data_IF_278609119748
#
_entry.id   IF_278609119748
#
_cell.length_a   1.000
_cell.length_b   1.000
_cell.length_c   1.000
_cell.angle_alpha   90.00
_cell.angle_beta   90.00
_cell.angle_gamma   90.00
#
_symmetry.space_group_name_H-M   'P 1'
#
loop_
_entity.id
_entity.type
_entity.pdbx_description
1 polymer ?
#
# COMPACT_ATOMS: atom_id res chain seq x y z
N UNK A 1 26.13 21.85 51.61
CA UNK A 1 26.30 22.57 50.91
C UNK A 1 27.47 22.50 49.36
N UNK A 2 27.37 23.59 48.16
CA UNK A 2 28.18 23.51 47.00
C UNK A 2 27.51 23.04 45.86
N UNK A 3 27.23 23.29 44.95
CA UNK A 3 27.40 23.40 43.41
C UNK A 3 26.83 22.72 42.39
N UNK A 4 26.28 22.84 41.80
CA UNK A 4 26.32 23.13 40.27
C UNK A 4 24.74 24.18 39.73
N UNK A 5 25.42 24.81 39.67
CA UNK A 5 24.80 26.22 38.90
C UNK A 5 25.96 26.55 38.23
N UNK A 6 25.99 26.28 36.97
CA UNK A 6 26.18 27.39 35.36
C UNK A 6 26.28 26.31 34.15
N UNK A 7 25.67 26.62 33.51
CA UNK A 7 25.67 26.31 31.65
C UNK A 7 24.35 26.15 31.00
N UNK A 8 23.46 27.78 31.49
CA UNK A 8 22.91 27.68 30.16
C UNK A 8 23.36 29.09 29.67
N UNK A 9 23.83 29.19 28.30
CA UNK A 9 23.77 30.46 27.47
C UNK A 9 22.88 30.42 26.78
N UNK A 10 22.21 31.44 26.08
CA UNK A 10 21.30 31.82 25.22
C UNK A 10 22.04 31.70 23.82
N UNK A 11 21.71 31.13 22.88
CA UNK A 11 22.46 31.06 21.44
C UNK A 11 20.98 32.21 20.95
N UNK A 12 22.13 33.20 20.43
CA UNK A 12 21.54 34.26 19.05
C UNK A 12 21.67 33.87 18.15
N UNK A 13 19.76 33.82 17.84
CA UNK A 13 19.72 33.72 16.58
C UNK A 13 19.80 35.16 15.90
N UNK A 14 20.95 34.98 15.10
CA UNK A 14 20.99 35.77 13.67
C UNK A 14 20.10 35.44 12.76
N UNK A 15 19.42 37.02 12.25
CA UNK A 15 18.50 37.06 11.09
C UNK A 15 19.32 37.31 10.04
N UNK A 16 19.10 36.10 9.22
CA UNK A 16 19.80 36.44 7.46
C UNK A 16 18.54 36.95 6.83
N UNK A 17 18.93 38.05 6.07
CA UNK A 17 17.81 38.79 4.97
C UNK A 17 18.00 37.45 4.08
N UNK A 18 16.71 36.94 3.32
CA UNK A 18 16.40 36.34 2.43
C UNK A 18 15.98 37.41 1.36
N UNK A 19 16.83 37.79 0.24
CA UNK A 19 16.84 38.14 -0.78
C UNK A 19 15.12 37.94 -1.83
N UNK A 20 14.48 38.78 -1.50
CA UNK A 20 13.38 38.04 -2.99
C UNK A 20 13.54 38.15 -4.45
N UNK A 21 13.20 37.22 -5.21
CA UNK A 21 13.64 36.98 -6.44
C UNK A 21 12.55 37.45 -7.63
N UNK A 22 12.35 38.27 -7.92
CA UNK A 22 10.92 39.12 -8.68
C UNK A 22 10.63 38.19 -9.94
N UNK A 23 9.00 37.72 -9.53
CA UNK A 23 8.51 36.84 -10.52
C UNK A 23 8.31 38.00 -11.69
N UNK A 24 8.40 38.09 -13.02
CA UNK A 24 7.87 38.91 -13.95
C UNK A 24 6.86 38.47 -14.10
N UNK A 25 5.95 39.54 -14.03
CA UNK A 25 4.20 39.54 -15.12
C UNK A 25 4.19 39.13 -16.31
N UNK A 26 3.27 38.58 -16.91
CA UNK A 26 2.60 38.87 -18.24
C UNK A 26 2.01 39.72 -18.47
N UNK A 27 2.59 40.56 -19.84
CA UNK A 27 1.65 41.42 -20.31
C UNK A 27 0.92 41.39 -20.92
N UNK A 28 -0.37 42.03 -20.92
CA UNK A 28 -1.84 42.12 -22.00
C UNK A 28 -2.09 41.80 -23.24
N UNK A 29 -2.82 41.04 -24.06
CA UNK A 29 -3.52 41.78 -25.22
C UNK A 29 -3.49 41.01 -26.31
N UNK A 30 -4.22 40.03 -27.02
CA UNK A 30 -5.25 40.04 -28.25
C UNK A 30 -6.59 39.38 -27.78
N UNK A 31 -7.18 40.27 -28.23
CA UNK A 31 -9.14 39.72 -28.22
C UNK A 31 -8.72 38.80 -29.67
N UNK A 32 -10.04 37.72 -29.43
CA UNK A 32 -10.30 36.98 -30.91
C UNK A 32 -11.78 36.76 -30.74
N UNK A 33 -12.24 37.09 -31.70
CA UNK A 33 -13.96 37.04 -31.64
C UNK A 33 -14.76 35.37 -31.27
N UNK A 34 -15.91 35.62 -30.57
CA UNK A 34 -16.44 34.44 -30.45
C UNK A 34 -17.56 33.96 -31.82
N UNK A 35 -17.20 33.08 -32.01
CA UNK A 35 -18.66 32.58 -32.95
C UNK A 35 -19.40 31.63 -32.10
N UNK A 36 -20.80 31.40 -32.42
CA UNK A 36 -21.37 30.35 -31.62
C UNK A 36 -21.97 29.50 -32.43
N UNK A 37 -21.99 28.12 -31.99
CA UNK A 37 -22.40 27.00 -32.47
C UNK A 37 -23.58 26.80 -32.80
N UNK A 38 -24.00 26.16 -33.94
CA UNK A 38 -25.56 26.37 -34.61
C UNK A 38 -26.36 25.06 -33.58
N UNK A 39 -27.50 24.93 -33.23
CA UNK A 39 -27.89 23.89 -32.86
C UNK A 39 -28.08 23.07 -33.90
N UNK A 40 -28.47 22.08 -34.24
CA UNK A 40 -29.36 20.97 -34.43
C UNK A 40 -29.82 19.88 -33.58
N UNK A 41 -31.17 19.81 -33.66
CA UNK A 41 -32.44 18.84 -33.24
C UNK A 41 -32.46 17.16 -34.16
N UNK A 42 -31.76 16.28 -33.41
CA UNK A 42 -32.24 15.21 -33.96
C UNK A 42 -31.86 14.06 -32.92
N UNK A 43 -33.27 13.55 -32.17
CA UNK A 43 -33.18 11.69 -31.90
C UNK A 43 -32.24 10.65 -31.28
N UNK A 44 -32.85 10.24 -30.23
CA UNK A 44 -33.10 8.79 -29.81
C UNK A 44 -31.91 7.84 -29.67
N UNK A 45 -31.60 7.45 -28.60
CA UNK A 45 -31.64 6.34 -28.43
C UNK A 45 -31.12 5.46 -28.79
N UNK A 46 -30.09 4.93 -28.00
CA UNK A 46 -29.32 3.48 -28.34
C UNK A 46 -28.38 3.27 -26.73
N UNK A 47 -28.71 2.11 -26.02
CA UNK A 47 -27.71 1.58 -25.34
C UNK A 47 -26.85 1.46 -25.55
N UNK A 48 -25.19 1.71 -25.03
CA UNK A 48 -24.16 0.81 -25.54
C UNK A 48 -23.73 0.49 -24.21
N UNK A 49 -23.59 -0.71 -24.42
CA UNK A 49 -22.74 -1.73 -23.66
C UNK A 49 -21.72 -1.70 -23.91
N UNK A 50 -20.96 -1.23 -23.44
CA UNK A 50 -19.03 -0.93 -23.32
C UNK A 50 -18.54 -2.59 -23.14
N UNK A 51 -18.60 -3.40 -24.19
CA UNK A 51 -17.60 -4.42 -23.76
C UNK A 51 -16.26 -3.91 -24.06
N UNK A 52 -15.59 -4.13 -22.35
CA UNK A 52 -13.82 -3.44 -22.51
C UNK A 52 -13.53 -4.51 -23.18
N UNK A 53 -13.08 -4.70 -24.31
CA UNK A 53 -11.81 -5.46 -24.93
C UNK A 53 -10.53 -5.52 -23.86
N UNK A 54 -9.71 -6.31 -23.55
CA UNK A 54 -8.21 -6.13 -22.80
C UNK A 54 -7.68 -5.40 -24.17
N UNK A 55 -7.09 -4.74 -23.87
CA UNK A 55 -6.21 -3.84 -24.85
C UNK A 55 -4.94 -4.84 -24.57
N UNK A 56 -4.34 -5.10 -25.71
CA UNK A 56 -3.01 -6.10 -25.88
C UNK A 56 -2.05 -5.17 -25.78
N UNK A 57 -1.14 -4.69 -24.78
CA UNK A 57 0.09 -3.96 -24.73
C UNK A 57 0.53 -4.56 -25.88
N UNK A 58 1.63 -4.40 -26.28
CA UNK A 58 2.46 -4.93 -27.49
C UNK A 58 3.92 -4.98 -26.33
N UNK A 59 4.41 -5.73 -26.12
CA UNK A 59 5.54 -6.39 -25.47
C UNK A 59 6.87 -5.96 -26.11
N UNK A 60 8.13 -5.19 -26.05
CA UNK A 60 8.95 -4.87 -26.51
C UNK A 60 9.58 -5.31 -27.23
N UNK A 61 9.78 -5.29 -28.75
CA UNK A 61 10.58 -6.23 -29.27
C UNK A 61 12.48 -6.23 -29.01
N UNK A 62 13.12 -7.37 -29.26
CA UNK A 62 14.66 -7.12 -29.19
C UNK A 62 14.89 -7.72 -27.96
N UNK A 63 15.07 -8.65 -26.89
CA UNK A 63 15.84 -8.99 -26.38
C UNK A 63 16.34 -10.95 -26.95
N UNK A 64 17.50 -10.94 -26.48
CA UNK A 64 18.07 -12.53 -27.51
C UNK A 64 17.21 -13.61 -26.85
N UNK A 65 17.25 -14.36 -27.88
CA UNK A 65 16.40 -15.69 -27.93
C UNK A 65 16.70 -16.49 -26.43
N UNK A 66 17.06 -16.51 -25.70
CA UNK A 66 17.09 -17.32 -24.10
C UNK A 66 16.57 -16.78 -22.84
N UNK A 67 15.89 -15.28 -22.86
CA UNK A 67 15.44 -14.67 -21.90
C UNK A 67 13.65 -14.08 -22.10
N UNK A 68 13.44 -14.55 -23.33
CA UNK A 68 12.09 -14.77 -23.68
C UNK A 68 11.47 -15.96 -22.96
N UNK A 69 11.87 -17.13 -23.32
CA UNK A 69 11.74 -18.23 -23.10
C UNK A 69 11.05 -18.65 -21.65
N UNK A 70 12.21 -17.89 -20.27
CA UNK A 70 12.06 -18.56 -19.49
C UNK A 70 10.95 -17.53 -18.51
N UNK A 71 10.61 -16.15 -18.94
CA UNK A 71 9.87 -15.52 -18.67
C UNK A 71 8.36 -15.90 -19.21
N UNK A 72 8.11 -16.86 -20.23
CA UNK A 72 6.97 -17.28 -21.07
C UNK A 72 6.70 -18.58 -19.42
N UNK A 73 7.83 -19.43 -19.28
CA UNK A 73 8.04 -19.88 -18.13
C UNK A 73 7.68 -20.32 -16.74
N UNK A 74 8.04 -18.95 -16.61
CA UNK A 74 7.78 -18.33 -15.12
C UNK A 74 6.20 -17.58 -15.24
N UNK A 75 5.84 -17.12 -16.24
CA UNK A 75 4.60 -16.76 -16.12
C UNK A 75 3.67 -17.39 -16.17
N UNK A 76 3.45 -19.06 -16.36
CA UNK A 76 2.97 -19.74 -17.00
C UNK A 76 2.64 -20.38 -16.01
N UNK A 77 3.94 -21.10 -14.86
CA UNK A 77 3.93 -21.17 -13.85
C UNK A 77 2.99 -20.41 -12.32
N UNK A 78 3.15 -19.21 -12.71
CA UNK A 78 2.90 -18.03 -11.60
C UNK A 78 1.36 -17.84 -11.98
N UNK A 79 0.45 -18.37 -12.92
CA UNK A 79 -0.83 -18.15 -13.16
C UNK A 79 -1.48 -19.40 -12.75
N UNK A 80 -0.68 -20.80 -12.69
CA UNK A 80 -1.22 -21.65 -12.09
C UNK A 80 -1.08 -22.35 -10.75
N UNK A 81 -0.11 -21.14 -10.05
CA UNK A 81 0.41 -21.21 -8.59
C UNK A 81 -0.84 -20.96 -7.63
N UNK A 82 -1.06 -21.67 -6.90
CA UNK A 82 -2.37 -21.33 -5.40
C UNK A 82 -1.84 -19.91 -4.85
N UNK A 83 -2.50 -19.40 -4.64
CA UNK A 83 -2.98 -17.68 -3.94
C UNK A 83 -3.63 -17.84 -2.68
N UNK A 84 -4.52 -16.83 -2.36
CA UNK A 84 -5.50 -16.08 -1.25
C UNK A 84 -6.15 -16.20 -2.51
N UNK A 85 -7.64 -16.01 -1.59
CA UNK A 85 -8.95 -15.07 -2.69
C UNK A 85 -7.77 -13.61 -2.32
N UNK A 86 -8.51 -13.01 -3.60
CA UNK A 86 -7.19 -11.50 -3.58
C UNK A 86 -7.98 -10.56 -2.84
N UNK A 87 -9.00 -10.58 -2.11
CA UNK A 87 -9.62 -9.91 -0.42
C UNK A 87 -9.41 -10.12 0.96
N UNK A 88 -8.73 -11.46 0.84
CA UNK A 88 -8.11 -11.96 1.91
C UNK A 88 -6.53 -11.43 1.75
N UNK A 89 -5.61 -11.70 0.29
CA UNK A 89 -4.68 -10.77 0.49
C UNK A 89 -4.44 -9.35 0.62
N UNK A 90 -5.22 -8.72 0.20
CA UNK A 90 -5.10 -7.54 0.29
C UNK A 90 -5.69 -7.26 1.48
N UNK A 91 -6.56 -7.91 2.61
CA UNK A 91 -6.84 -7.48 3.90
C UNK A 91 -5.75 -8.00 4.90
N UNK A 92 -4.61 -8.93 4.45
CA UNK A 92 -3.37 -9.09 5.18
C UNK A 92 -2.46 -8.29 4.63
N UNK A 93 -2.33 -7.70 3.95
CA UNK A 93 -1.44 -6.64 3.09
C UNK A 93 -1.63 -5.93 4.32
N UNK A 94 -3.09 -5.02 4.47
CA UNK A 94 -3.21 -3.89 4.95
C UNK A 94 -3.10 -3.85 6.54
N UNK A 95 -3.50 -5.60 7.23
CA UNK A 95 -3.16 -5.60 8.53
C UNK A 95 -1.82 -6.00 8.95
N UNK A 96 -0.52 -5.84 8.15
CA UNK A 96 0.91 -5.99 7.93
C UNK A 96 1.18 -5.00 8.06
N UNK A 97 0.75 -4.15 7.17
CA UNK A 97 0.78 -2.32 7.04
C UNK A 97 0.90 -1.45 8.05
N UNK A 98 1.91 -0.54 8.42
CA UNK A 98 2.03 0.17 9.38
C UNK A 98 1.61 1.96 9.57
N UNK A 99 1.90 2.37 7.80
CA UNK A 99 1.82 3.82 7.48
C UNK A 99 1.26 3.64 6.34
N UNK A 100 0.48 5.00 5.87
CA UNK A 100 -0.22 4.99 4.29
C UNK A 100 -0.12 6.57 4.86
N UNK A 101 -0.67 6.90 3.23
CA UNK A 101 -0.97 8.23 2.78
C UNK A 101 -2.74 8.59 3.14
N UNK A 102 -2.82 9.51 4.00
CA UNK A 102 -4.35 9.56 4.29
C UNK A 102 -4.44 11.27 3.50
N UNK A 103 -5.52 10.92 2.20
CA UNK A 103 -6.24 11.91 2.20
C UNK A 103 -7.76 12.36 2.56
N UNK A 104 -7.52 13.94 2.62
CA UNK A 104 -8.75 14.48 3.24
C UNK A 104 -9.01 15.46 2.45
N UNK A 105 -10.58 16.10 2.68
CA UNK A 105 -10.82 17.22 2.04
C UNK A 105 -10.37 18.25 2.52
N UNK A 106 -9.03 19.29 2.04
CA UNK A 106 -8.38 20.60 2.42
C UNK A 106 -9.68 21.78 3.23
N UNK A 107 -9.50 22.20 4.14
CA UNK A 107 -10.71 23.27 5.08
C UNK A 107 -9.89 24.93 4.54
N UNK A 108 -8.46 24.38 4.55
CA UNK A 108 -7.88 25.92 3.75
C UNK A 108 -7.94 26.23 2.60
N UNK A 109 -7.57 25.03 1.43
CA UNK A 109 -7.39 25.08 0.32
C UNK A 109 -9.11 23.89 -0.37
N UNK A 110 -10.04 25.16 -0.66
CA UNK A 110 -11.62 24.31 -0.38
C UNK A 110 -11.26 23.75 -1.77
N UNK A 111 -12.02 22.27 -2.01
CA UNK A 111 -11.75 22.07 -3.87
C UNK A 111 -10.62 20.86 -3.71
N UNK A 112 -9.85 21.02 -2.95
CA UNK A 112 -8.15 20.24 -3.37
C UNK A 112 -7.99 19.20 -1.97
N UNK A 113 -7.44 17.99 -2.43
CA UNK A 113 -7.50 17.27 -1.55
C UNK A 113 -5.85 17.39 -0.63
N UNK A 114 -5.84 16.82 0.41
CA UNK A 114 -4.67 16.91 1.02
C UNK A 114 -4.28 15.84 1.62
N UNK A 115 -2.96 15.61 1.22
CA UNK A 115 -2.03 14.31 1.84
C UNK A 115 -1.25 14.31 3.17
N UNK A 116 -2.01 13.37 3.71
CA UNK A 116 -0.93 13.33 5.29
C UNK A 116 -0.49 11.74 5.20
N UNK A 117 0.72 11.81 5.79
CA UNK A 117 1.20 10.47 5.70
C UNK A 117 1.15 10.31 7.27
N UNK A 118 0.58 8.98 7.49
CA UNK A 118 0.03 8.59 8.88
C UNK A 118 0.52 7.45 9.39
N UNK A 119 0.75 6.99 10.14
CA UNK A 119 0.71 5.70 10.90
C UNK A 119 -0.19 5.16 11.41
N UNK A 120 -0.89 3.82 11.21
CA UNK A 120 -1.97 3.20 11.47
C UNK A 120 -2.36 1.79 11.98
N UNK A 121 -3.12 1.32 12.23
CA UNK A 121 -3.00 -0.35 12.80
C UNK A 121 -4.42 -0.44 11.79
N UNK A 122 -4.85 -1.87 11.76
CA UNK A 122 -5.99 -2.17 11.82
C UNK A 122 -7.08 -2.76 13.15
N UNK A 123 -8.35 -2.75 13.20
CA UNK A 123 -9.13 -3.70 13.45
C UNK A 123 -9.48 -4.93 13.27
N UNK A 124 -9.69 -5.49 13.65
CA UNK A 124 -10.19 -7.05 14.13
C UNK A 124 -11.00 -7.40 12.53
N UNK A 125 -11.60 -6.09 12.24
CA UNK A 125 -12.84 -6.21 10.96
C UNK A 125 -12.27 -5.54 9.94
N UNK A 126 -10.89 -5.02 9.97
CA UNK A 126 -9.92 -4.46 9.24
C UNK A 126 -10.27 -2.93 8.70
N UNK A 127 -10.93 -2.26 9.86
CA UNK A 127 -11.15 -0.77 9.77
C UNK A 127 -9.96 -0.19 10.52
N UNK A 128 -9.22 0.81 9.67
CA UNK A 128 -7.81 1.45 9.92
C UNK A 128 -8.11 2.05 11.26
N UNK A 129 -7.20 2.18 12.18
CA UNK A 129 -7.47 2.48 13.28
C UNK A 129 -6.03 4.04 13.07
N UNK A 130 -6.66 5.44 13.63
CA UNK A 130 -5.49 6.87 13.51
C UNK A 130 -5.23 7.07 14.63
N UNK A 131 -4.06 7.12 15.09
CA UNK A 131 -3.65 8.16 16.30
C UNK A 131 -3.46 9.23 15.77
N UNK A 132 -3.72 10.61 16.15
CA UNK A 132 -4.11 11.57 15.09
C UNK A 132 -4.16 12.77 16.39
N UNK A 133 -3.57 14.03 16.07
CA UNK A 133 -3.07 15.28 17.07
C UNK A 133 -4.20 16.23 16.61
N UNK A 134 -4.86 16.80 17.62
CA UNK A 134 -6.27 17.81 17.32
C UNK A 134 -5.49 18.84 16.42
N UNK A 135 -4.15 19.06 16.60
CA UNK A 135 -3.23 20.16 15.95
C UNK A 135 -3.17 19.63 14.55
N UNK A 136 -3.18 18.57 14.06
CA UNK A 136 -3.09 18.13 12.93
C UNK A 136 -3.53 18.72 11.46
N UNK A 137 -3.20 19.08 10.34
CA UNK A 137 -3.84 19.17 8.96
C UNK A 137 -5.16 18.77 9.09
N UNK A 138 -4.37 17.57 9.16
CA UNK A 138 -5.78 16.04 8.57
C UNK A 138 -7.01 16.03 9.10
N UNK A 139 -6.63 16.11 11.10
CA UNK A 139 -7.39 16.24 12.23
C UNK A 139 -8.17 17.74 12.15
N UNK A 140 -7.91 18.36 11.37
CA UNK A 140 -8.94 20.20 10.91
C UNK A 140 -10.44 19.64 9.58
N UNK A 141 -8.97 18.60 8.72
CA UNK A 141 -9.47 18.68 7.60
C UNK A 141 -11.17 17.82 7.45
N UNK A 142 -10.99 16.36 8.51
CA UNK A 142 -11.79 15.40 9.24
C UNK A 142 -12.86 15.98 9.75
N UNK A 143 -12.57 16.96 10.78
CA UNK A 143 -13.86 17.67 11.51
C UNK A 143 -14.79 18.42 10.79
N UNK A 144 -14.36 18.69 9.64
CA UNK A 144 -14.88 19.38 8.43
C UNK A 144 -16.04 18.34 7.50
N UNK A 145 -15.40 17.53 7.08
CA UNK A 145 -15.73 16.57 6.61
C UNK A 145 -14.89 14.89 6.58
N UNK A 146 -15.66 13.97 7.39
CA UNK A 146 -15.34 12.61 7.63
C UNK A 146 -14.83 11.68 6.26
N UNK A 147 -15.22 11.85 5.24
CA UNK A 147 -14.69 11.50 4.29
C UNK A 147 -13.30 11.60 3.52
N UNK A 148 -12.28 10.32 3.62
CA UNK A 148 -11.11 10.26 3.42
C UNK A 148 -10.78 8.89 2.64
N UNK A 149 -9.90 8.88 2.09
CA UNK A 149 -8.88 7.97 1.48
C UNK A 149 -7.51 7.41 2.25
N UNK A 150 -7.22 6.19 3.03
CA UNK A 150 -5.76 5.81 3.08
C UNK A 150 -5.51 4.89 1.95
N UNK A 151 -4.36 5.29 1.20
CA UNK A 151 -3.65 5.01 0.60
C UNK A 151 -2.28 3.89 0.85
N UNK A 152 -2.25 3.06 0.59
CA UNK A 152 -1.52 1.93 1.00
C UNK A 152 -0.74 1.06 0.32
N UNK A 153 0.94 1.80 -0.03
CA UNK A 153 1.73 0.73 -1.05
C UNK A 153 3.05 0.97 0.41
N UNK A 154 3.39 -1.05 0.36
CA UNK A 154 4.36 -1.70 1.04
C UNK A 154 5.62 -1.03 0.65
N UNK A 155 6.05 -0.91 -0.56
CA UNK A 155 7.25 -0.61 -1.04
C UNK A 155 6.62 0.96 -2.25
N UNK A 156 6.78 1.71 -2.00
CA UNK A 156 6.46 3.24 -3.20
C UNK A 156 7.41 2.96 -3.73
N UNK A 157 8.33 2.53 -4.01
CA UNK A 157 9.62 2.22 -5.50
C UNK A 157 9.47 1.25 -6.36
N UNK A 158 8.89 0.21 -5.77
CA UNK A 158 9.13 -1.29 -6.39
C UNK A 158 7.16 -0.84 -7.11
N UNK A 159 7.23 -0.53 -8.06
CA UNK A 159 6.11 -0.67 -8.95
C UNK A 159 5.64 -1.97 -9.81
N UNK A 160 6.06 -3.23 -9.31
CA UNK A 160 5.51 -4.10 -9.05
C UNK A 160 4.95 -4.62 -7.59
N UNK A 161 4.41 -3.60 -6.97
CA UNK A 161 3.87 -3.76 -5.61
C UNK A 161 2.62 -3.56 -5.89
N UNK A 162 1.53 -4.26 -4.58
CA UNK A 162 0.38 -3.76 -5.02
C UNK A 162 -0.16 -2.66 -4.21
N UNK A 163 -0.98 -1.68 -4.44
CA UNK A 163 -1.22 -0.43 -3.93
C UNK A 163 -2.89 -0.56 -3.57
N UNK A 164 -2.82 -0.15 -2.22
CA UNK A 164 -4.36 -0.19 -1.59
C UNK A 164 -5.24 0.94 -1.25
N UNK A 165 -6.35 1.60 -1.70
CA UNK A 165 -6.95 2.53 -1.23
C UNK A 165 -8.38 2.11 -0.75
N UNK A 166 -7.69 2.29 0.75
CA UNK A 166 -9.21 2.30 1.61
C UNK A 166 -9.84 3.86 1.02
N UNK A 167 -11.54 3.48 0.91
CA UNK A 167 -12.19 4.51 0.79
C UNK A 167 -13.07 4.56 2.10
N UNK A 168 -13.14 5.55 2.55
CA UNK A 168 -14.08 5.48 4.01
C UNK A 168 -14.81 7.12 5.09
N UNK A 169 -15.36 6.77 5.78
CA UNK A 169 -15.82 7.77 6.61
C UNK A 169 -14.63 7.67 8.22
N UNK A 170 -14.06 9.14 8.48
CA UNK A 170 -13.41 8.85 9.65
C UNK A 170 -14.14 9.08 10.77
N UNK A 171 -14.58 7.86 11.58
CA UNK A 171 -15.48 8.87 13.28
C UNK A 171 -14.38 8.27 14.30
N UNK A 172 -14.84 9.23 15.43
CA UNK A 172 -14.00 9.15 16.52
C UNK A 172 -14.41 7.71 17.54
N UNK A 173 -13.44 7.38 17.85
CA UNK A 173 -13.67 5.79 18.83
C UNK A 173 -14.37 6.24 20.00
N UNK A 174 -15.56 5.74 20.28
CA UNK A 174 -16.25 5.87 21.21
C UNK A 174 -15.18 5.30 22.70
N UNK A 175 -15.87 6.22 23.74
CA UNK A 175 -14.94 5.99 24.87
C UNK A 175 -14.95 4.70 25.59
N UNK A 176 -15.86 3.92 25.37
CA UNK A 176 -16.00 2.01 25.52
C UNK A 176 -15.46 1.69 25.20
N UNK A 177 -14.43 2.27 24.00
CA UNK A 177 -14.11 1.49 22.71
C UNK A 177 -11.82 1.63 22.73
N UNK A 178 -12.22 2.84 23.82
CA UNK A 178 -10.72 3.61 23.70
C UNK A 178 -9.48 2.70 24.05
N UNK A 179 -9.42 1.39 24.83
CA UNK A 179 -8.69 1.20 25.80
C UNK A 179 -8.07 -0.31 24.84
N UNK A 180 -9.34 -0.61 24.18
CA UNK A 180 -9.34 -1.60 23.26
C UNK A 180 -8.41 -1.24 22.25
N UNK A 181 -9.06 0.05 21.30
CA UNK A 181 -8.36 0.42 20.55
C UNK A 181 -6.90 0.60 20.69
N UNK A 182 -6.17 1.65 22.19
CA UNK A 182 -5.17 1.71 21.99
C UNK A 182 -4.37 1.02 22.52
N UNK A 183 -4.92 -0.51 22.53
CA UNK A 183 -3.98 -1.77 22.45
C UNK A 183 -3.81 -2.52 21.51
N UNK A 184 -4.86 -2.18 20.53
CA UNK A 184 -4.73 -2.87 19.02
C UNK A 184 -3.55 -2.26 18.74
N UNK A 185 -3.70 -0.44 18.39
CA UNK A 185 -2.85 0.13 17.76
C UNK A 185 -1.25 0.13 18.23
N UNK A 186 -1.04 0.17 19.95
CA UNK A 186 -0.18 -0.29 20.40
C UNK A 186 1.12 -1.35 19.97
N UNK A 187 -0.15 -2.41 19.82
CA UNK A 187 0.51 -3.62 19.18
C UNK A 187 1.65 -3.64 18.11
N UNK A 188 0.74 -2.97 16.97
CA UNK A 188 1.62 -2.67 15.62
C UNK A 188 2.57 -1.51 15.59
N UNK A 189 2.39 -0.69 16.55
CA UNK A 189 3.27 0.75 17.56
C UNK A 189 3.67 0.50 18.54
N UNK A 190 4.70 -0.39 18.98
CA UNK A 190 4.80 -0.53 20.34
C UNK A 190 5.76 1.30 20.89
N UNK A 191 5.90 1.63 20.06
CA UNK A 191 7.24 2.91 20.21
C UNK A 191 6.36 4.25 20.26
N UNK A 192 4.88 4.02 20.01
CA UNK A 192 4.27 5.33 19.94
C UNK A 192 3.24 5.99 21.28
N UNK A 193 4.04 6.75 22.17
CA UNK A 193 4.21 6.56 23.41
C UNK A 193 3.27 7.84 23.49
N UNK A 194 3.45 9.24 22.63
CA UNK A 194 2.59 9.88 21.98
C UNK A 194 1.41 10.18 21.70
N UNK A 195 0.72 8.61 21.43
CA UNK A 195 -0.67 8.49 21.86
C UNK A 195 -1.78 8.90 22.74
N UNK A 196 -0.66 9.28 24.33
CA UNK A 196 -1.27 9.32 25.71
C UNK A 196 -1.46 10.97 25.53
N UNK A 197 -0.85 11.53 24.70
CA UNK A 197 -0.46 12.83 25.02
C UNK A 197 -2.27 13.73 25.02
N UNK A 198 -2.21 14.74 25.94
CA UNK A 198 -3.91 15.07 25.43
C UNK A 198 -4.19 15.67 24.41
N UNK A 199 -3.77 15.94 23.73
CA UNK A 199 -4.32 16.43 22.08
C UNK A 199 -4.47 15.48 21.01
N UNK A 200 -4.08 14.18 21.32
CA UNK A 200 -4.20 12.69 20.45
C UNK A 200 -5.43 12.27 20.57
N UNK A 201 -6.18 11.67 19.87
CA UNK A 201 -7.32 11.17 20.23
C UNK A 201 -7.51 9.47 18.87
N UNK A 202 -8.29 8.43 19.09
CA UNK A 202 -8.25 7.88 17.84
C UNK A 202 -9.53 8.50 16.82
N UNK A 203 -9.10 7.58 16.03
CA UNK A 203 -9.99 8.02 14.80
C UNK A 203 -10.10 5.86 14.25
N UNK A 204 -11.25 5.72 13.86
CA UNK A 204 -11.60 4.45 12.92
C UNK A 204 -11.58 5.02 11.53
N UNK A 205 -11.24 4.83 10.70
CA UNK A 205 -11.81 4.60 9.02
C UNK A 205 -12.82 3.55 8.88
N UNK A 206 -13.98 3.82 8.54
CA UNK A 206 -15.17 2.84 8.56
C UNK A 206 -15.21 2.80 6.91
N UNK A 207 -14.57 1.73 6.66
CA UNK A 207 -14.38 1.43 5.38
C UNK A 207 -15.69 1.01 4.31
N UNK A 208 -15.81 1.56 3.11
CA UNK A 208 -16.83 1.86 1.92
C UNK A 208 -16.69 1.01 0.83
N UNK A 209 -15.75 0.96 0.33
CA UNK A 209 -14.77 0.55 -0.90
C UNK A 209 -12.97 0.06 -0.22
N UNK A 210 -12.87 -0.89 -0.90
CA UNK A 210 -11.28 -1.22 -1.03
C UNK A 210 -10.79 -1.39 -2.31
N UNK A 211 -10.10 -0.78 -3.09
CA UNK A 211 -9.84 -0.79 -4.35
C UNK A 211 -8.42 -0.99 -4.14
N UNK A 212 -7.70 -2.38 -4.68
CA UNK A 212 -6.55 -2.24 -5.27
C UNK A 212 -6.10 -2.76 -6.43
N UNK A 213 -5.19 -2.64 -6.77
CA UNK A 213 -4.32 -2.48 -8.27
C UNK A 213 -3.33 -2.90 -8.01
N UNK A 214 -2.29 -4.03 -8.61
CA UNK A 214 -1.60 -4.68 -8.65
C UNK A 214 -0.50 -3.87 -9.52
N UNK A 215 1.29 -3.90 -9.44
CA UNK A 215 1.98 -3.58 -10.16
C UNK A 215 1.81 -4.50 -11.85
N UNK A 216 2.34 -3.11 -12.59
CA UNK A 216 2.73 -4.31 -14.24
C UNK A 216 3.17 -5.31 -14.30
N UNK A 217 4.09 -5.38 -14.00
CA UNK A 217 5.16 -6.78 -13.49
C UNK A 217 4.33 -7.90 -12.96
N UNK A 218 3.25 -7.76 -11.94
CA UNK A 218 2.43 -8.55 -11.32
C UNK A 218 1.36 -8.96 -12.01
N UNK A 219 1.06 -9.48 -13.39
CA UNK A 219 -0.08 -9.62 -13.51
C UNK A 219 -1.00 -10.64 -13.22
N UNK A 220 -0.87 -11.03 -11.68
CA UNK A 220 -1.11 -11.94 -10.66
C UNK A 220 -2.16 -11.66 -9.91
N UNK A 221 -2.60 -10.48 -9.77
CA UNK A 221 -3.59 -10.41 -8.58
C UNK A 221 -4.60 -9.27 -9.86
N UNK A 222 -4.40 -8.49 -10.26
CA UNK A 222 -4.64 -7.28 -11.37
C UNK A 222 -5.44 -6.12 -10.79
N UNK A 223 -6.35 -5.87 -11.00
CA UNK A 223 -6.98 -4.68 -9.61
C UNK A 223 -8.72 -4.87 -9.64
N UNK A 224 -8.77 -4.56 -8.81
CA UNK A 224 -10.86 -4.78 -8.32
C UNK A 224 -10.85 -4.00 -7.24
N UNK A 225 -11.76 -3.85 -6.94
CA UNK A 225 -12.56 -3.24 -5.65
C UNK A 225 -13.34 -4.26 -5.08
N UNK A 226 -13.89 -3.94 -3.78
CA UNK A 226 -14.65 -4.58 -2.60
C UNK A 226 -15.44 -3.92 -2.02
N UNK A 227 -16.26 -4.40 -1.61
CA UNK A 227 -17.20 -4.05 -0.85
C UNK A 227 -16.71 -3.65 0.75
N UNK A 228 -17.62 -2.73 1.16
CA UNK A 228 -17.42 -3.18 2.75
C UNK A 228 -17.46 -4.72 3.64
N UNK A 229 -18.61 -4.92 3.33
CA UNK A 229 -19.00 -6.63 3.23
C UNK A 229 -18.15 -7.52 3.38
N UNK A 230 -17.63 -7.44 2.10
CA UNK A 230 -16.74 -8.16 1.25
C UNK A 230 -15.34 -8.34 2.54
N UNK A 231 -15.06 -6.90 2.14
CA UNK A 231 -13.33 -6.66 2.77
C UNK A 231 -13.94 -7.49 4.60
N UNK A 232 -15.12 -6.97 5.13
CA UNK A 232 -14.63 -7.19 6.79
C UNK A 232 -14.81 -8.70 7.14
N UNK A 233 -15.46 -8.95 6.24
CA UNK A 233 -15.60 -10.74 6.20
C UNK A 233 -14.23 -11.46 6.08
N UNK A 234 -13.39 -10.98 5.31
CA UNK A 234 -12.81 -11.35 4.59
C UNK A 234 -11.25 -11.74 6.19
N UNK A 235 -10.50 -12.69 6.12
CA UNK A 235 -9.41 -13.19 7.01
C UNK A 235 -8.53 -12.95 6.72
N UNK A 236 -7.95 -12.56 8.04
CA UNK A 236 -5.98 -12.23 7.38
C UNK A 236 -5.87 -13.57 7.65
N UNK A 237 -4.23 -13.67 7.01
CA UNK A 237 -3.47 -14.97 6.68
C UNK A 237 -3.03 -15.36 7.90
N UNK A 238 -3.47 -16.38 8.46
CA UNK A 238 -3.17 -17.04 9.86
C UNK A 238 -1.17 -16.75 10.47
N UNK A 239 -1.18 -17.42 8.68
CA UNK A 239 0.91 -17.61 8.55
C UNK A 239 1.02 -16.17 8.51
N UNK A 240 0.61 -15.16 8.24
CA UNK A 240 1.43 -13.50 7.53
C UNK A 240 1.63 -13.53 8.66
N UNK A 241 2.18 -13.81 9.61
CA UNK A 241 2.61 -13.25 11.55
C UNK A 241 3.74 -13.78 11.70
N UNK A 242 3.92 -15.15 10.83
CA UNK A 242 5.76 -15.65 11.05
C UNK A 242 6.50 -15.25 9.88
N UNK A 243 5.92 -14.79 8.57
CA UNK A 243 6.34 -14.21 7.56
C UNK A 243 7.72 -14.02 8.22
N UNK A 244 8.05 -12.92 8.16
CA UNK A 244 9.39 -12.05 8.62
C UNK A 244 10.23 -13.20 9.44
N UNK A 245 10.23 -13.79 10.36
CA UNK A 245 11.29 -14.47 10.98
C UNK A 245 11.20 -15.94 10.35
N UNK A 246 10.69 -16.48 9.81
CA UNK A 246 10.42 -17.55 9.01
C UNK A 246 11.68 -17.41 7.40
N UNK A 247 11.68 -16.39 6.93
CA UNK A 247 12.16 -15.66 5.43
C UNK A 247 12.90 -15.54 6.34
N UNK A 248 13.51 -14.44 7.08
CA UNK A 248 15.03 -14.39 7.69
C UNK A 248 15.65 -15.89 8.52
N UNK A 249 15.44 -17.06 9.23
CA UNK A 249 15.82 -18.02 8.87
C UNK A 249 16.30 -18.85 7.50
N UNK A 250 15.17 -19.05 7.06
CA UNK A 250 15.56 -19.67 5.23
C UNK A 250 17.06 -18.54 4.51
N UNK A 251 16.56 -17.11 4.74
CA UNK A 251 17.84 -16.69 4.19
C UNK A 251 19.17 -16.75 4.74
N UNK A 252 19.33 -16.89 5.82
CA UNK A 252 20.40 -17.23 6.48
C UNK A 252 21.12 -18.65 6.53
N UNK A 253 19.95 -19.37 6.67
CA UNK A 253 20.27 -20.82 7.50
C UNK A 253 20.42 -21.89 6.34
N UNK A 254 19.20 -21.42 5.14
CA UNK A 254 19.02 -22.30 3.90
C UNK A 254 18.95 -21.86 2.53
N UNK A 255 20.16 -20.63 2.13
CA UNK A 255 20.11 -20.22 1.27
C UNK A 255 20.15 -21.11 -0.07
N UNK A 256 20.77 -22.40 0.13
CA UNK A 256 21.31 -23.09 -1.42
C UNK A 256 19.86 -24.03 -0.83
N UNK A 257 19.08 -24.33 -0.47
CA UNK A 257 18.19 -24.92 -0.62
C UNK A 257 17.04 -24.17 -0.56
N UNK A 258 17.11 -22.88 -0.63
CA UNK A 258 16.28 -22.16 -1.56
C UNK A 258 16.01 -21.96 -2.84
N UNK A 259 17.51 -21.87 -3.22
CA UNK A 259 17.52 -22.25 -4.39
C UNK A 259 17.35 -22.79 -5.49
N UNK A 260 17.76 -24.07 -4.70
CA UNK A 260 17.34 -25.43 -5.24
C UNK A 260 15.31 -25.79 -5.12
N UNK A 261 14.70 -24.92 -4.62
CA UNK A 261 13.67 -25.14 -4.16
C UNK A 261 12.57 -24.60 -5.63
N UNK A 262 13.53 -22.77 -5.58
CA UNK A 262 12.94 -22.06 -6.46
C UNK A 262 13.14 -22.87 -8.19
N UNK A 263 14.54 -23.41 -8.36
CA UNK A 263 15.07 -24.03 -9.66
C UNK A 263 13.88 -25.39 -9.71
N UNK A 264 13.86 -26.46 -8.99
CA UNK A 264 12.82 -27.37 -9.24
C UNK A 264 11.63 -27.18 -9.52
N UNK A 265 10.97 -25.79 -8.66
CA UNK A 265 9.73 -25.54 -9.15
C UNK A 265 9.51 -25.00 -10.30
N UNK A 266 9.96 -24.19 -10.87
CA UNK A 266 10.23 -23.49 -11.79
C UNK A 266 10.34 -23.68 -12.96
N UNK A 267 11.55 -24.90 -12.90
CA UNK A 267 12.37 -25.13 -14.19
C UNK A 267 13.47 -24.41 -14.80
N UNK A 268 13.32 -22.93 -14.45
CA UNK A 268 14.57 -22.38 -14.33
C UNK A 268 16.14 -22.11 -13.60
N UNK A 269 16.88 -22.24 -14.43
CA UNK A 269 18.44 -22.32 -13.90
C UNK A 269 18.37 -20.57 -12.86
N UNK A 270 18.44 -20.82 -11.67
CA UNK A 270 18.68 -19.00 -11.06
C UNK A 270 20.72 -18.88 -10.99
N UNK A 271 20.70 -18.13 -12.09
CA UNK A 271 22.14 -17.83 -12.09
C UNK A 271 22.73 -16.87 -10.39
N UNK A 272 21.93 -16.67 -9.95
CA UNK A 272 22.34 -15.92 -8.65
C UNK A 272 21.35 -16.13 -7.61
N UNK A 273 21.50 -15.89 -6.36
CA UNK A 273 20.82 -16.48 -5.05
C UNK A 273 19.38 -16.26 -4.90
N UNK A 274 18.54 -17.17 -4.53
CA UNK A 274 17.62 -16.96 -3.97
C UNK A 274 17.21 -16.63 -3.01
N UNK A 275 16.59 -15.51 -2.67
CA UNK A 275 16.27 -15.06 -0.72
C UNK A 275 14.19 -15.27 -1.16
N UNK A 276 14.19 -15.54 0.25
CA UNK A 276 12.78 -15.75 0.59
C UNK A 276 12.51 -14.36 1.13
N UNK A 277 10.86 -13.66 0.81
CA UNK A 277 10.75 -11.81 0.88
C UNK A 277 9.47 -11.90 1.54
N UNK A 278 8.54 -13.08 1.83
CA UNK A 278 6.90 -13.14 2.10
C UNK A 278 6.95 -14.72 2.48
N UNK A 279 5.83 -14.84 3.67
CA UNK A 279 5.19 -15.94 3.50
C UNK A 279 4.14 -16.07 3.56
N UNK A 280 3.09 -16.82 2.82
CA UNK A 280 0.90 -16.62 3.49
C UNK A 280 0.98 -18.32 3.91
N UNK A 281 -0.32 -18.78 4.03
CA UNK A 281 -0.62 -19.70 4.09
C UNK A 281 -0.52 -20.86 2.90
N UNK A 282 -0.78 -20.31 1.74
CA UNK A 282 -0.59 -21.41 0.61
C UNK A 282 0.50 -21.30 -0.39
N UNK A 283 1.73 -19.87 -0.12
CA UNK A 283 2.92 -19.80 -1.03
C UNK A 283 4.13 -19.42 -0.05
N UNK A 284 5.29 -19.65 -0.22
CA UNK A 284 6.09 -18.54 -0.33
C UNK A 284 6.53 -17.74 -1.29
N UNK A 285 6.44 -16.36 -1.07
CA UNK A 285 7.67 -15.52 -2.33
C UNK A 285 9.13 -15.49 -2.19
N UNK A 286 9.58 -15.43 -3.24
CA UNK A 286 10.85 -14.95 -3.12
C UNK A 286 11.18 -14.33 -4.20
N UNK A 287 12.79 -13.66 -4.31
CA UNK A 287 13.27 -12.99 -5.32
C UNK A 287 14.63 -13.97 -5.62
N UNK A 288 14.31 -13.67 -6.83
CA UNK A 288 15.67 -14.98 -7.58
C UNK A 288 16.26 -13.82 -8.60
N UNK A 289 17.96 -13.87 -8.65
CA UNK A 289 18.68 -13.30 -9.84
C UNK A 289 18.29 -14.54 -11.23
N UNK A 290 18.16 -13.35 -12.26
CA UNK A 290 17.89 -14.48 -13.79
C UNK A 290 18.78 -13.33 -14.44
N UNK A 291 19.72 -13.86 -15.10
CA UNK A 291 20.18 -12.72 -16.11
C UNK A 291 19.54 -11.67 -16.16
N UNK A 292 20.57 -10.91 -14.97
CA UNK A 292 20.20 -9.50 -14.81
C UNK A 292 19.40 -8.79 -14.19
N UNK A 293 18.09 -9.51 -14.20
CA UNK A 293 16.67 -9.09 -13.86
C UNK A 293 16.90 -10.00 -12.94
N UNK A 294 15.86 -9.29 -11.74
CA UNK A 294 15.41 -9.70 -10.37
C UNK A 294 13.90 -10.44 -10.81
N UNK A 295 13.62 -11.36 -10.62
CA UNK A 295 12.49 -12.41 -10.50
C UNK A 295 11.86 -12.54 -9.02
N UNK A 296 10.32 -12.15 -8.95
CA UNK A 296 9.18 -12.48 -8.12
C UNK A 296 8.58 -13.53 -8.60
N UNK A 297 8.81 -14.41 -7.51
CA UNK A 297 7.60 -15.54 -8.12
C UNK A 297 7.49 -16.04 -6.43
N UNK A 298 6.04 -16.77 -6.91
CA UNK A 298 5.40 -17.48 -5.54
C UNK A 298 5.43 -18.69 -6.25
N UNK A 299 6.10 -19.46 -5.16
CA UNK A 299 5.89 -21.18 -4.96
C UNK A 299 4.86 -21.97 -3.99
N UNK A 300 3.64 -22.23 -4.77
CA UNK A 300 2.52 -22.98 -3.69
C UNK A 300 3.37 -24.31 -2.79
N UNK A 301 2.41 -24.38 -1.56
CA UNK A 301 2.60 -25.15 -0.70
C UNK A 301 2.10 -26.48 -1.18
N UNK A 302 2.03 -27.64 -1.32
CA UNK A 302 1.63 -28.56 -1.64
C UNK A 302 -0.03 -28.78 -1.16
N UNK A 303 0.11 -28.37 0.11
CA UNK A 303 -1.93 -27.93 0.66
C UNK A 303 -1.55 -26.82 1.27
N UNK A 304 -2.55 -26.18 1.92
CA UNK A 304 -2.49 -24.84 2.63
C UNK A 304 -2.09 -25.29 4.19
N UNK A 305 -1.23 -24.48 4.61
CA UNK A 305 -0.79 -24.40 5.72
C UNK A 305 -1.53 -23.85 6.92
N UNK A 306 -1.91 -24.33 8.07
CA UNK A 306 -3.00 -23.80 9.08
C UNK A 306 -2.59 -22.75 9.66
N UNK A 307 -0.90 -23.69 10.14
CA UNK A 307 0.03 -23.12 11.89
C UNK A 307 1.41 -23.31 10.70
N UNK A 308 2.43 -22.73 12.02
CA UNK A 308 3.77 -22.61 11.91
C UNK A 308 4.01 -23.95 11.16
N UNK A 309 3.80 -25.12 12.27
CA UNK A 309 4.14 -26.64 12.19
C UNK A 309 3.97 -26.95 10.61
N UNK A 310 3.09 -26.90 9.80
CA UNK A 310 2.88 -26.88 8.66
C UNK A 310 3.81 -26.42 7.65
N UNK A 311 4.25 -25.38 7.75
CA UNK A 311 5.33 -24.67 6.78
C UNK A 311 6.26 -25.24 6.99
N UNK A 312 6.87 -26.35 8.26
CA UNK A 312 8.07 -27.33 8.42
C UNK A 312 7.98 -28.29 7.21
N UNK A 313 7.07 -29.18 7.80
CA UNK A 313 6.64 -29.67 6.49
C UNK A 313 6.88 -29.92 5.07
#
# INVERSE_FOLDING_TARGET
PSTLSRLLRPLHLQNRHAHAIPIPTPTSSSSLLLHPPRRSSGRRGDRFLASSSPSQMAAPADAPGGSADAFEVIRAHQVKAARLPPVEEIRTILDQSVRGVLATHSQEHVGYPSGSMVDFACDQDGSPILAVSSLAVHSKNLAGSSKCSLLVAKDPEDRTDTVITVYGDATPVPDEEKDAVRTAYLRRHPEAFWVDFGDFRFLHIKPKAVRYVSGVATAILGSGEFSAAEFKEAKVDPISQFSAPIAGHMNKDHADDTKLIVQHSTSVKIKKGAKHTKLGSEFFFFTAGYDGTVLKLRIPFPRRAQDRKDVKT
#
